data_IF_610183760924
#
_entry.id   IF_610183760924
#
_cell.length_a   1.000
_cell.length_b   1.000
_cell.length_c   1.000
_cell.angle_alpha   90.00
_cell.angle_beta   90.00
_cell.angle_gamma   90.00
#
_symmetry.space_group_name_H-M   'P 1'
#
loop_
_entity.id
_entity.type
_entity.pdbx_description
1 polymer ?
#
# COMPACT_ATOMS: atom_id res chain seq x y z
N UNK A 1 -20.49 56.34 22.51
CA UNK A 1 -21.45 55.90 22.16
C UNK A 1 -21.30 56.38 20.17
N UNK A 2 -20.97 54.57 19.70
CA UNK A 2 -21.46 54.97 18.26
C UNK A 2 -22.49 53.40 17.95
N UNK A 3 -23.27 53.69 16.97
CA UNK A 3 -24.68 52.58 17.01
C UNK A 3 -23.95 51.45 16.42
N UNK A 4 -24.59 50.13 16.79
CA UNK A 4 -24.47 48.62 15.76
C UNK A 4 -25.70 48.79 14.94
N UNK A 5 -25.13 48.70 14.21
CA UNK A 5 -26.32 47.97 12.95
C UNK A 5 -25.94 46.88 12.91
N UNK A 6 -27.19 45.88 12.81
CA UNK A 6 -27.51 44.47 12.40
C UNK A 6 -28.07 44.24 11.48
N UNK A 7 -27.27 43.86 10.34
CA UNK A 7 -27.79 43.17 8.98
C UNK A 7 -27.93 41.54 9.54
N UNK A 8 -29.17 41.45 9.34
CA UNK A 8 -29.76 39.80 8.70
C UNK A 8 -29.64 39.68 7.38
N UNK A 9 -29.21 38.64 7.18
CA UNK A 9 -28.49 37.90 5.80
C UNK A 9 -30.03 36.98 5.53
N UNK A 10 -30.69 36.58 5.13
CA UNK A 10 -31.25 35.43 5.08
C UNK A 10 -31.10 34.73 3.86
N UNK A 11 -31.39 33.64 4.28
CA UNK A 11 -30.36 32.22 3.55
C UNK A 11 -31.94 31.96 2.89
N UNK A 12 -31.86 31.86 1.12
CA UNK A 12 -32.43 31.41 0.69
C UNK A 12 -32.15 30.10 0.17
N UNK A 13 -32.93 29.05 0.47
CA UNK A 13 -33.01 27.58 0.20
C UNK A 13 -33.07 26.96 -0.84
N UNK A 14 -32.70 27.14 -2.14
CA UNK A 14 -32.87 26.64 -3.26
C UNK A 14 -32.80 24.77 -3.41
N UNK A 15 -34.10 24.54 -3.47
CA UNK A 15 -33.70 23.08 -3.84
C UNK A 15 -34.40 22.91 -4.91
N UNK A 16 -32.92 22.24 -5.94
CA UNK A 16 -33.35 21.93 -6.62
C UNK A 16 -33.45 20.41 -7.15
N UNK A 17 -34.28 20.05 -8.45
CA UNK A 17 -34.49 18.70 -8.34
C UNK A 17 -33.73 18.05 -8.76
N UNK A 18 -33.70 16.39 -8.14
CA UNK A 18 -32.84 15.84 -8.24
C UNK A 18 -33.32 15.20 -10.06
N UNK A 19 -32.58 15.51 -11.00
CA UNK A 19 -32.72 14.78 -12.02
C UNK A 19 -31.93 13.42 -12.13
N UNK A 20 -32.79 12.57 -12.21
CA UNK A 20 -32.45 11.25 -12.31
C UNK A 20 -31.54 11.09 -13.77
N UNK A 21 -30.47 11.11 -14.30
CA UNK A 21 -29.60 10.87 -15.27
C UNK A 21 -29.43 9.28 -15.33
N UNK A 22 -30.28 8.66 -16.36
CA UNK A 22 -30.70 7.29 -17.38
C UNK A 22 -28.86 7.72 -17.69
N UNK A 23 -28.03 6.10 -17.42
CA UNK A 23 -27.30 6.02 -18.46
C UNK A 23 -27.26 5.56 -19.85
N UNK A 24 -27.25 6.87 -20.62
CA UNK A 24 -27.25 6.24 -22.01
C UNK A 24 -26.10 6.13 -22.74
N UNK A 25 -26.66 4.72 -22.97
CA UNK A 25 -25.46 3.79 -23.90
C UNK A 25 -25.34 4.63 -24.76
N UNK A 26 -24.12 4.97 -24.88
CA UNK A 26 -23.31 5.45 -25.56
C UNK A 26 -22.69 4.96 -26.90
N UNK A 27 -23.25 3.56 -27.51
CA UNK A 27 -22.85 2.64 -28.22
C UNK A 27 -24.10 2.75 -29.22
N UNK A 28 -24.97 3.56 -29.59
CA UNK A 28 -25.94 3.95 -30.95
C UNK A 28 -25.49 4.72 -32.08
N UNK A 29 -24.34 5.26 -31.80
CA UNK A 29 -24.06 6.67 -32.44
C UNK A 29 -23.23 5.92 -34.49
N UNK A 30 -23.64 4.89 -34.59
CA UNK A 30 -22.57 4.80 -36.49
C UNK A 30 -23.31 3.90 -36.66
N UNK A 31 -24.17 3.39 -36.91
CA UNK A 31 -25.03 2.58 -37.69
C UNK A 31 -26.45 3.55 -38.18
N UNK A 32 -26.29 4.59 -38.11
CA UNK A 32 -27.50 5.60 -38.52
C UNK A 32 -27.70 5.65 -40.35
N UNK A 33 -27.06 4.21 -41.05
CA UNK A 33 -27.04 4.17 -42.31
C UNK A 33 -28.32 3.15 -42.70
N UNK A 34 -29.04 3.59 -43.55
CA UNK A 34 -30.01 1.91 -44.41
C UNK A 34 -29.08 1.67 -45.05
N UNK A 35 -28.82 -0.02 -44.92
CA UNK A 35 -27.54 -0.53 -46.19
C UNK A 35 -28.96 -0.93 -47.33
N UNK A 36 -28.63 -1.29 -48.12
CA UNK A 36 -29.19 -1.49 -49.93
C UNK A 36 -29.06 -2.84 -50.20
N UNK A 37 -28.21 -3.59 -49.80
CA UNK A 37 -28.49 -4.98 -50.46
C UNK A 37 -27.33 -5.44 -49.21
N UNK A 38 -28.12 -7.20 -48.78
CA UNK A 38 -27.58 -8.04 -48.13
C UNK A 38 -26.22 -8.88 -48.42
N UNK A 39 -25.37 -8.44 -47.48
CA UNK A 39 -23.76 -8.78 -47.71
C UNK A 39 -22.52 -7.92 -47.84
N UNK A 40 -23.34 -6.82 -48.38
CA UNK A 40 -22.34 -5.92 -48.22
C UNK A 40 -21.72 -5.16 -47.10
N UNK A 41 -20.54 -5.14 -47.28
CA UNK A 41 -19.62 -4.84 -45.61
C UNK A 41 -18.84 -3.79 -45.78
N UNK A 42 -18.79 -2.64 -44.51
CA UNK A 42 -18.51 -1.75 -43.89
C UNK A 42 -17.49 -1.39 -42.91
N UNK A 43 -16.21 -1.21 -43.13
CA UNK A 43 -15.49 -0.42 -42.49
C UNK A 43 -15.54 1.01 -41.49
N UNK A 44 -15.67 0.98 -40.37
CA UNK A 44 -15.94 2.44 -39.97
C UNK A 44 -15.27 2.47 -38.45
N UNK A 45 -14.12 3.32 -38.16
CA UNK A 45 -13.27 3.23 -36.48
C UNK A 45 -12.62 2.04 -36.51
N UNK A 46 -12.20 1.28 -37.55
CA UNK A 46 -12.04 -0.71 -37.07
C UNK A 46 -12.72 -1.54 -36.77
N UNK A 47 -14.10 -0.88 -36.71
CA UNK A 47 -15.08 -2.16 -36.81
C UNK A 47 -15.93 -2.47 -38.04
N UNK A 48 -15.84 -3.72 -38.45
CA UNK A 48 -16.52 -4.22 -39.90
C UNK A 48 -18.05 -4.48 -39.23
N UNK A 49 -19.03 -3.75 -40.03
CA UNK A 49 -20.64 -4.39 -40.19
C UNK A 49 -20.39 -4.72 -41.59
N UNK A 50 -21.81 -5.87 -41.05
CA UNK A 50 -22.10 -6.16 -42.59
C UNK A 50 -24.06 -6.15 -42.40
N UNK A 51 -23.83 -5.64 -44.16
CA UNK A 51 -26.00 -5.35 -44.17
C UNK A 51 -26.62 -6.79 -44.06
N UNK A 52 -27.05 -6.81 -42.96
CA UNK A 52 -28.10 -8.13 -42.89
C UNK A 52 -29.35 -7.83 -42.50
N UNK A 53 -30.54 -8.97 -43.30
CA UNK A 53 -31.96 -8.79 -43.21
C UNK A 53 -32.44 -8.95 -41.70
N UNK A 54 -32.82 -7.91 -41.13
CA UNK A 54 -33.37 -8.03 -39.72
C UNK A 54 -35.02 -8.10 -40.02
N UNK A 55 -35.55 -8.56 -39.34
CA UNK A 55 -37.37 -8.87 -39.56
C UNK A 55 -37.18 -8.41 -41.70
N UNK A 56 -38.03 -8.08 -41.94
CA UNK A 56 -38.59 -7.36 -42.93
C UNK A 56 -37.62 -5.45 -43.22
N UNK A 57 -36.62 -5.17 -42.65
CA UNK A 57 -35.83 -4.18 -42.93
C UNK A 57 -33.86 -4.76 -42.95
N UNK A 58 -32.83 -4.21 -43.92
CA UNK A 58 -31.60 -4.40 -44.10
C UNK A 58 -31.22 -3.06 -42.83
N UNK A 59 -30.25 -3.70 -42.32
CA UNK A 59 -29.34 -2.91 -41.29
C UNK A 59 -28.23 -3.64 -41.04
N UNK A 60 -27.89 -2.53 -41.00
CA UNK A 60 -26.01 -2.79 -40.41
C UNK A 60 -25.72 -3.81 -39.28
N UNK A 61 -25.19 -5.06 -39.43
CA UNK A 61 -24.85 -5.53 -38.35
C UNK A 61 -23.68 -5.52 -38.08
N UNK A 62 -23.32 -5.29 -36.88
CA UNK A 62 -21.80 -5.10 -36.58
C UNK A 62 -21.08 -6.86 -36.78
N UNK A 63 -20.36 -7.60 -37.52
CA UNK A 63 -19.53 -8.43 -37.46
C UNK A 63 -18.68 -9.31 -36.23
N UNK A 64 -19.75 -9.44 -35.56
CA UNK A 64 -18.80 -10.36 -34.37
C UNK A 64 -17.66 -10.98 -34.75
N UNK A 65 -16.29 -10.68 -34.69
CA UNK A 65 -15.05 -11.63 -35.15
C UNK A 65 -15.69 -12.82 -33.62
N UNK A 66 -15.87 -13.96 -34.35
CA UNK A 66 -16.29 -15.00 -33.89
C UNK A 66 -14.81 -15.08 -32.60
N UNK A 67 -14.76 -14.35 -31.37
CA UNK A 67 -13.85 -15.08 -30.59
C UNK A 67 -13.65 -16.69 -30.70
N UNK A 68 -12.45 -16.99 -31.26
CA UNK A 68 -11.50 -18.08 -31.00
C UNK A 68 -12.48 -18.50 -29.52
N UNK A 69 -13.02 -19.40 -29.45
CA UNK A 69 -13.69 -20.49 -28.18
C UNK A 69 -13.36 -19.75 -27.03
N UNK A 70 -14.31 -19.22 -25.94
CA UNK A 70 -13.48 -19.02 -24.98
C UNK A 70 -12.75 -19.87 -24.79
N UNK A 71 -11.65 -19.53 -24.15
CA UNK A 71 -10.96 -20.59 -23.16
C UNK A 71 -11.67 -20.92 -21.93
N UNK A 72 -12.20 -21.96 -21.89
CA UNK A 72 -12.73 -22.16 -20.27
C UNK A 72 -11.37 -22.27 -19.26
N UNK A 73 -11.88 -21.25 -18.77
CA UNK A 73 -10.68 -21.28 -17.93
C UNK A 73 -10.41 -22.48 -17.07
N UNK A 74 -9.32 -23.47 -17.09
CA UNK A 74 -8.96 -24.40 -16.14
C UNK A 74 -8.80 -24.38 -14.67
N UNK A 75 -9.37 -24.05 -14.17
CA UNK A 75 -9.03 -24.18 -12.63
C UNK A 75 -8.29 -25.00 -12.44
N UNK A 76 -6.68 -24.41 -11.88
CA UNK A 76 -5.69 -25.46 -11.49
C UNK A 76 -5.29 -25.18 -9.86
N UNK A 77 -5.23 -25.89 -9.49
CA UNK A 77 -4.88 -25.93 -7.98
C UNK A 77 -3.66 -25.28 -7.77
N UNK A 78 -3.60 -24.04 -6.84
CA UNK A 78 -2.73 -23.65 -6.20
C UNK A 78 -1.24 -24.20 -6.09
N UNK A 79 -0.92 -25.62 -5.74
CA UNK A 79 0.39 -26.55 -5.85
C UNK A 79 0.67 -26.57 -7.45
N UNK A 80 -0.36 -26.84 -8.03
CA UNK A 80 -0.24 -26.89 -9.54
C UNK A 80 0.77 -25.83 -10.15
N UNK A 81 -0.42 -24.41 -9.95
CA UNK A 81 0.24 -23.30 -10.46
C UNK A 81 1.67 -23.21 -9.98
N UNK A 82 2.11 -23.51 -8.61
CA UNK A 82 3.87 -23.25 -8.02
C UNK A 82 4.86 -23.76 -8.73
N UNK A 83 4.04 -25.11 -9.71
CA UNK A 83 4.99 -26.02 -10.16
C UNK A 83 5.16 -25.29 -11.64
N UNK A 84 4.24 -24.11 -12.11
CA UNK A 84 4.42 -23.39 -13.58
C UNK A 84 5.66 -22.43 -13.40
N UNK A 85 6.28 -22.34 -12.66
CA UNK A 85 7.12 -21.04 -12.00
C UNK A 85 8.30 -20.97 -13.06
N UNK A 86 8.71 -20.24 -14.02
CA UNK A 86 10.00 -20.51 -14.26
C UNK A 86 11.15 -19.85 -13.85
N UNK A 87 12.12 -19.87 -13.91
CA UNK A 87 13.04 -19.03 -13.49
C UNK A 87 13.68 -17.65 -14.29
N UNK A 88 13.97 -16.51 -13.59
CA UNK A 88 14.26 -15.61 -14.01
C UNK A 88 15.18 -15.32 -15.40
N UNK A 89 14.83 -14.99 -16.29
CA UNK A 89 15.68 -14.82 -17.24
C UNK A 89 17.22 -13.93 -17.29
N UNK A 90 17.19 -13.04 -16.27
CA UNK A 90 18.05 -12.40 -15.67
C UNK A 90 18.41 -12.43 -14.51
N UNK A 91 19.24 -11.92 -13.70
CA UNK A 91 20.04 -11.49 -12.68
C UNK A 91 18.87 -10.47 -12.08
N UNK A 92 19.09 -10.54 -11.14
CA UNK A 92 18.42 -9.92 -10.03
C UNK A 92 18.67 -8.26 -9.86
N UNK A 93 20.21 -8.40 -10.09
CA UNK A 93 21.02 -6.96 -10.54
C UNK A 93 21.06 -6.48 -11.46
N UNK A 94 19.82 -7.02 -12.65
CA UNK A 94 20.06 -6.39 -14.09
C UNK A 94 18.25 -5.28 -13.50
N UNK A 95 17.73 -5.64 -12.66
CA UNK A 95 16.27 -4.95 -12.84
C UNK A 95 16.55 -3.93 -11.70
N UNK A 96 17.71 -3.77 -10.67
CA UNK A 96 18.07 -2.77 -10.33
C UNK A 96 17.88 -1.44 -10.87
N UNK A 97 17.74 -0.58 -10.21
CA UNK A 97 17.27 0.75 -10.87
C UNK A 97 18.41 1.77 -10.07
N UNK A 98 19.32 3.14 -10.71
CA UNK A 98 19.76 3.61 -10.45
C UNK A 98 19.27 5.06 -9.51
N UNK A 99 20.26 4.92 -8.36
CA UNK A 99 19.87 6.01 -6.96
C UNK A 99 19.85 7.46 -7.55
N UNK A 100 18.72 8.20 -7.83
CA UNK A 100 18.45 9.34 -8.49
C UNK A 100 17.88 10.49 -7.35
N UNK A 101 19.07 10.00 -6.15
CA UNK A 101 19.07 11.02 -5.46
C UNK A 101 19.99 12.51 -5.38
N UNK A 102 20.70 12.54 -7.02
CA UNK A 102 21.06 14.04 -7.50
C UNK A 102 19.73 14.14 -8.07
N UNK A 103 18.77 13.77 -8.43
CA UNK A 103 17.46 14.94 -8.68
C UNK A 103 16.26 15.47 -7.56
N UNK A 104 16.72 14.89 -6.38
CA UNK A 104 16.02 14.86 -5.57
C UNK A 104 16.84 16.58 -4.60
N UNK A 105 15.84 17.19 -3.58
CA UNK A 105 15.83 17.94 -3.09
C UNK A 105 17.25 17.96 -1.78
N UNK A 106 18.09 19.02 -1.48
CA UNK A 106 18.98 18.43 -0.43
C UNK A 106 18.03 18.42 1.00
N UNK A 107 18.26 17.39 1.89
CA UNK A 107 17.46 17.64 3.00
C UNK A 107 15.97 16.03 3.02
N UNK A 108 16.38 15.69 1.53
CA UNK A 108 15.07 14.48 1.70
C UNK A 108 15.48 13.22 2.31
N UNK A 109 15.05 12.57 3.31
CA UNK A 109 15.07 11.36 4.24
C UNK A 109 14.89 9.70 3.39
N UNK A 110 14.35 10.32 2.17
CA UNK A 110 14.45 8.89 1.73
C UNK A 110 14.90 8.76 0.87
N UNK A 111 15.69 7.30 0.80
CA UNK A 111 16.84 7.01 -0.46
C UNK A 111 15.50 5.44 -1.27
N UNK A 112 15.75 6.06 -2.49
CA UNK A 112 15.11 5.21 -2.95
C UNK A 112 15.85 4.49 -3.97
N UNK A 113 16.73 3.83 -3.72
CA UNK A 113 17.72 2.98 -3.74
C UNK A 113 17.79 1.34 -3.57
N UNK A 114 18.01 0.88 -4.21
CA UNK A 114 18.31 -0.66 -3.73
C UNK A 114 19.79 -1.19 -3.44
N UNK A 115 19.88 -1.46 -2.66
CA UNK A 115 19.25 -1.98 -1.21
C UNK A 115 18.52 -0.36 -1.02
N UNK A 116 17.40 -0.66 0.13
CA UNK A 116 17.39 0.44 0.83
C UNK A 116 18.20 0.70 1.84
N UNK A 117 18.52 1.34 2.24
CA UNK A 117 19.71 2.14 3.49
C UNK A 117 18.67 1.97 5.33
N UNK A 118 18.94 1.23 5.99
CA UNK A 118 18.17 1.08 7.05
C UNK A 118 19.06 2.48 8.00
N UNK A 119 18.24 3.22 8.88
CA UNK A 119 18.46 4.16 9.91
C UNK A 119 18.06 3.87 11.06
N UNK A 120 18.39 5.20 11.92
CA UNK A 120 18.20 4.77 13.57
C UNK A 120 18.38 3.68 13.86
N UNK A 121 19.52 2.86 13.32
CA UNK A 121 20.09 1.48 14.11
C UNK A 121 19.31 0.39 13.96
N UNK A 122 18.49 0.52 12.95
CA UNK A 122 17.75 -0.94 12.40
C UNK A 122 18.52 -1.09 11.84
N UNK A 123 17.92 -2.23 11.03
CA UNK A 123 18.99 -3.48 10.21
C UNK A 123 17.87 -4.31 9.28
N UNK A 124 18.16 -4.37 8.10
CA UNK A 124 17.35 -5.18 6.76
C UNK A 124 17.78 -7.04 6.63
N UNK A 125 18.73 -7.52 7.70
CA UNK A 125 18.87 -8.44 8.13
C UNK A 125 19.60 -9.14 9.41
N UNK A 126 18.97 -9.90 10.41
CA UNK A 126 19.15 -9.64 11.96
C UNK A 126 17.75 -9.81 12.93
N UNK A 127 18.15 -9.78 13.96
CA UNK A 127 17.34 -8.80 14.83
C UNK A 127 17.43 -7.39 15.12
N UNK A 128 16.24 -6.84 15.76
CA UNK A 128 15.72 -5.39 16.08
C UNK A 128 14.88 -5.89 17.17
N UNK A 129 15.78 -5.33 18.23
CA UNK A 129 14.92 -5.05 19.82
C UNK A 129 14.56 -3.78 19.64
N UNK A 130 13.47 -4.39 20.56
CA UNK A 130 12.34 -2.92 20.58
C UNK A 130 12.04 -2.94 21.98
N UNK A 131 11.68 -2.18 23.06
CA UNK A 131 11.20 -1.96 24.64
C UNK A 131 9.67 -1.31 24.24
N UNK A 132 8.94 -2.06 24.76
CA UNK A 132 7.44 -1.54 24.73
C UNK A 132 7.01 -0.88 25.98
N UNK A 133 6.51 0.16 25.93
CA UNK A 133 6.10 0.50 27.59
C UNK A 133 4.49 1.07 27.53
N UNK A 134 3.55 0.27 28.08
CA UNK A 134 2.17 0.97 28.09
C UNK A 134 2.23 2.63 29.06
N UNK A 135 2.19 3.69 28.70
CA UNK A 135 2.25 4.56 29.31
C UNK A 135 1.06 5.44 29.55
N UNK A 136 0.02 5.49 30.83
CA UNK A 136 -0.87 6.16 30.58
C UNK A 136 -0.69 7.41 31.27
N UNK A 137 -1.53 8.41 32.04
CA UNK A 137 -1.78 9.62 32.68
C UNK A 137 -2.39 9.97 33.41
N UNK A 138 -2.73 10.96 35.16
CA UNK A 138 -3.60 10.87 35.61
C UNK A 138 -4.94 10.91 35.01
N UNK A 139 -5.09 12.14 34.19
CA UNK A 139 -6.12 12.86 33.72
C UNK A 139 -6.63 11.36 32.32
N UNK A 140 -6.11 10.59 31.63
CA UNK A 140 -6.44 9.72 30.68
C UNK A 140 -5.40 7.94 31.14
N UNK A 141 -6.46 7.59 32.29
CA UNK A 141 -5.72 6.34 32.82
C UNK A 141 -6.02 4.74 31.77
N UNK A 142 -4.92 4.50 31.96
CA UNK A 142 -5.33 3.20 30.84
C UNK A 142 -5.46 1.83 32.07
N UNK A 143 -6.51 1.19 31.13
CA UNK A 143 -7.47 0.21 31.76
C UNK A 143 -6.67 -1.24 31.45
N UNK A 144 -6.67 -2.00 32.19
CA UNK A 144 -6.25 -4.22 32.36
C UNK A 144 -6.50 -4.51 31.31
N UNK A 145 -8.06 -4.69 30.81
CA UNK A 145 -8.17 -5.06 29.15
C UNK A 145 -7.83 -4.53 28.07
N UNK A 146 -7.91 -3.38 27.89
CA UNK A 146 -7.29 -2.66 27.31
C UNK A 146 -5.69 -2.68 27.05
N UNK A 147 -4.83 -2.80 28.03
CA UNK A 147 -3.55 -3.46 27.88
C UNK A 147 -3.46 -4.48 27.50
N UNK A 148 -4.33 -5.49 27.80
CA UNK A 148 -4.06 -6.99 27.48
C UNK A 148 -4.25 -7.37 26.02
N UNK A 149 -5.02 -6.47 25.62
CA UNK A 149 -5.39 -6.22 23.70
C UNK A 149 -4.13 -5.84 23.38
N UNK A 150 -3.67 -4.84 23.58
CA UNK A 150 -2.47 -3.95 22.94
C UNK A 150 -1.10 -5.11 22.95
N UNK A 151 -1.33 -5.83 23.88
CA UNK A 151 0.44 -6.83 24.42
C UNK A 151 -0.28 -7.95 23.29
N UNK A 152 -1.06 -8.44 23.33
CA UNK A 152 -1.36 -9.26 21.90
C UNK A 152 -1.82 -8.89 20.55
N UNK A 153 -2.18 -7.82 20.36
CA UNK A 153 -1.91 -6.43 19.23
C UNK A 153 -0.46 -6.35 18.88
N UNK A 154 0.17 -6.05 19.73
CA UNK A 154 1.69 -5.56 19.12
C UNK A 154 2.62 -7.07 18.86
N UNK A 155 2.39 -8.45 19.44
CA UNK A 155 2.95 -9.21 19.07
C UNK A 155 3.07 -9.69 17.97
N UNK A 156 1.92 -9.53 17.47
CA UNK A 156 1.79 -9.91 15.75
C UNK A 156 2.11 -9.13 14.90
N UNK A 157 3.34 -7.56 15.06
CA UNK A 157 4.18 -7.27 14.03
C UNK A 157 5.64 -7.83 14.09
N UNK A 158 5.89 -8.55 14.95
CA UNK A 158 6.61 -9.47 14.83
C UNK A 158 6.37 -10.88 14.54
N UNK A 159 5.14 -11.64 14.39
CA UNK A 159 5.21 -12.89 13.72
C UNK A 159 5.08 -12.21 11.87
N UNK A 160 5.10 -10.64 11.61
CA UNK A 160 4.38 -9.71 10.50
C UNK A 160 6.02 -9.86 9.86
N UNK A 161 6.76 -9.20 11.01
CA UNK A 161 8.38 -8.80 10.18
C UNK A 161 8.62 -10.33 9.75
N UNK A 162 8.88 -11.46 10.52
CA UNK A 162 9.23 -13.01 10.62
C UNK A 162 8.87 -13.64 9.40
N UNK A 163 6.94 -13.37 8.88
CA UNK A 163 6.77 -13.78 7.97
C UNK A 163 7.07 -12.93 6.89
N UNK A 164 6.99 -11.90 6.56
CA UNK A 164 7.20 -11.44 5.09
C UNK A 164 8.43 -11.36 4.84
N UNK A 165 9.47 -10.50 5.74
CA UNK A 165 10.95 -10.76 5.29
C UNK A 165 11.31 -12.25 4.89
N UNK A 166 10.58 -13.30 4.98
CA UNK A 166 11.10 -14.57 4.77
C UNK A 166 12.19 -15.05 5.72
N UNK A 167 11.96 -14.38 7.28
CA UNK A 167 12.99 -14.38 8.25
C UNK A 167 14.26 -14.16 8.21
N UNK A 168 14.19 -13.13 7.24
CA UNK A 168 15.90 -12.05 7.17
C UNK A 168 15.61 -10.69 8.73
N UNK A 169 14.64 -10.54 8.77
CA UNK A 169 14.06 -10.17 9.85
C UNK A 169 13.63 -10.35 10.87
N UNK A 170 14.03 -10.72 12.48
CA UNK A 170 12.87 -10.92 13.70
C UNK A 170 13.26 -9.73 14.64
N UNK A 171 11.87 -9.59 14.99
CA UNK A 171 11.56 -8.57 16.09
C UNK A 171 11.69 -8.96 17.21
N UNK A 172 12.66 -8.76 18.43
CA UNK A 172 12.58 -9.20 19.77
C UNK A 172 11.72 -8.25 20.67
N UNK A 173 10.93 -8.00 20.73
CA UNK A 173 9.67 -7.49 21.60
C UNK A 173 9.65 -7.93 23.02
N UNK A 174 10.69 -6.84 24.20
CA UNK A 174 10.27 -6.50 25.16
C UNK A 174 9.38 -5.92 25.39
N UNK A 175 8.02 -6.52 26.49
CA UNK A 175 6.88 -5.71 26.52
C UNK A 175 6.36 -5.86 27.47
N UNK A 176 6.43 -4.54 28.33
CA UNK A 176 5.94 -4.67 29.92
C UNK A 176 4.67 -4.90 30.18
N UNK A 177 4.35 -5.58 31.43
CA UNK A 177 2.92 -6.05 31.65
C UNK A 177 1.38 -5.27 32.74
N UNK A 178 2.20 -4.25 32.26
CA UNK A 178 1.67 -2.96 33.21
C UNK A 178 1.36 -1.59 32.62
N UNK A 179 0.89 -0.76 32.97
CA UNK A 179 0.63 0.59 32.75
C UNK A 179 1.93 1.39 33.73
N UNK A 180 2.57 2.36 32.92
CA UNK A 180 3.44 3.25 34.01
C UNK A 180 2.73 4.55 33.72
N UNK A 181 2.60 4.99 35.17
CA UNK A 181 2.00 6.59 34.77
C UNK A 181 3.00 7.36 34.45
N UNK A 182 2.62 8.45 33.80
CA UNK A 182 3.47 9.49 33.47
C UNK A 182 3.39 10.37 34.54
N UNK A 183 4.50 10.98 34.76
CA UNK A 183 4.48 11.93 35.82
C UNK A 183 3.44 13.40 35.64
N UNK A 184 3.61 13.54 34.51
CA UNK A 184 2.72 14.77 34.07
C UNK A 184 1.29 14.16 33.36
N UNK A 185 0.32 15.05 33.38
CA UNK A 185 -1.01 15.44 32.42
C UNK A 185 -0.36 15.29 31.13
N UNK A 186 -1.99 14.52 30.16
CA UNK A 186 -1.62 14.08 29.12
C UNK A 186 -0.89 15.55 28.11
N UNK A 187 -1.32 15.95 28.16
CA UNK A 187 -1.29 17.92 27.62
C UNK A 187 0.08 17.95 27.27
N UNK A 188 1.45 17.67 28.66
CA UNK A 188 2.68 17.57 28.37
C UNK A 188 3.20 17.06 27.49
N UNK A 189 2.94 16.32 27.10
CA UNK A 189 3.45 14.93 26.08
C UNK A 189 2.83 15.36 24.41
N UNK A 190 2.27 16.75 24.53
CA UNK A 190 2.02 16.33 22.98
C UNK A 190 3.10 16.77 21.81
N UNK A 191 3.48 16.10 20.78
CA UNK A 191 4.24 16.25 20.03
C UNK A 191 3.97 17.37 18.53
N UNK A 192 4.75 18.43 18.47
CA UNK A 192 4.34 19.63 17.68
C UNK A 192 5.10 18.59 16.17
N UNK A 193 3.91 19.11 15.64
CA UNK A 193 4.53 18.17 14.10
C UNK A 193 4.10 19.44 13.34
N UNK A 194 5.35 19.71 12.06
CA UNK A 194 4.77 20.43 11.35
C UNK A 194 3.75 20.76 10.88
N UNK A 195 3.03 22.13 10.58
CA UNK A 195 1.78 22.26 10.03
C UNK A 195 0.46 21.96 11.06
N UNK A 196 0.68 21.38 12.23
CA UNK A 196 -0.20 21.28 13.54
C UNK A 196 -0.46 21.99 14.13
N UNK A 197 -1.71 22.31 14.50
CA UNK A 197 -1.66 23.70 15.87
C UNK A 197 -1.96 23.14 17.05
N UNK A 198 -0.98 23.77 17.94
CA UNK A 198 -0.75 23.22 19.30
C UNK A 198 0.52 24.16 20.07
N UNK A 199 0.27 23.72 21.01
CA UNK A 199 1.79 24.44 21.52
C UNK A 199 2.54 23.46 22.48
N UNK A 200 3.69 23.17 22.18
CA UNK A 200 4.34 22.02 22.61
C UNK A 200 5.02 22.10 24.22
N UNK A 201 4.70 22.06 25.05
CA UNK A 201 4.95 22.03 26.77
C UNK A 201 6.15 21.67 27.50
N UNK A 202 6.62 20.62 26.76
CA UNK A 202 7.78 19.48 26.95
C UNK A 202 8.59 19.42 25.59
N UNK A 203 9.74 19.70 25.38
CA UNK A 203 10.56 19.61 24.18
C UNK A 203 10.12 17.91 23.27
N UNK A 204 10.62 17.70 22.85
CA UNK A 204 10.76 16.31 21.92
C UNK A 204 11.82 15.06 22.68
N UNK A 205 12.23 16.06 23.15
CA UNK A 205 14.17 15.32 23.91
C UNK A 205 13.27 14.90 25.62
N UNK A 206 12.72 15.84 26.02
CA UNK A 206 11.99 15.78 27.63
C UNK A 206 11.25 14.66 27.44
N UNK A 207 10.20 14.85 26.31
CA UNK A 207 9.44 13.65 26.19
C UNK A 207 9.84 12.16 26.18
N UNK A 208 11.09 12.07 25.00
CA UNK A 208 11.97 10.89 25.09
C UNK A 208 12.69 10.46 26.16
N UNK A 209 13.11 11.08 26.94
CA UNK A 209 13.45 10.88 28.30
C UNK A 209 12.76 10.53 29.25
N UNK A 210 11.60 11.12 29.19
CA UNK A 210 10.68 10.22 29.80
C UNK A 210 10.28 9.23 29.98
N UNK A 211 9.80 8.90 28.42
CA UNK A 211 9.70 7.49 28.02
C UNK A 211 10.49 6.59 28.31
N UNK A 212 11.60 6.87 28.19
CA UNK A 212 12.74 6.01 28.25
C UNK A 212 13.00 5.25 29.52
N UNK A 213 12.67 6.58 29.94
CA UNK A 213 13.10 6.09 32.07
C UNK A 213 11.82 5.23 32.57
N UNK A 214 10.42 5.56 31.67
CA UNK A 214 9.57 4.82 32.11
C UNK A 214 9.79 2.78 31.85
N UNK A 215 10.17 3.29 30.52
CA UNK A 215 10.21 1.88 29.97
C UNK A 215 11.71 0.98 30.59
N UNK A 216 12.47 2.20 31.31
CA UNK A 216 13.53 1.18 32.14
C UNK A 216 13.24 1.43 33.63
N UNK A 217 11.85 1.32 33.84
CA UNK A 217 11.73 0.63 35.16
C UNK A 217 10.87 -0.29 35.38
N UNK A 218 10.44 -0.74 34.08
CA UNK A 218 9.53 -1.80 33.78
C UNK A 218 10.03 -3.16 32.59
N UNK A 219 10.96 -3.00 32.10
CA UNK A 219 11.58 -3.92 31.01
C UNK A 219 13.19 -3.71 31.52
N UNK A 220 13.59 -4.24 30.58
CA UNK A 220 15.41 -3.94 30.45
C UNK A 220 15.18 -3.56 29.06
N UNK A 221 15.55 -2.46 29.00
CA UNK A 221 16.06 -1.83 28.00
C UNK A 221 17.84 -1.31 27.32
N UNK A 222 18.85 -2.37 28.03
CA UNK A 222 20.04 -2.34 27.14
C UNK A 222 19.81 -2.76 25.88
N UNK A 223 20.74 -1.99 25.05
CA UNK A 223 20.65 -2.59 23.79
C UNK A 223 19.69 -2.05 22.73
N UNK A 224 19.07 -2.13 23.42
CA UNK A 224 17.45 -2.07 22.24
C UNK A 224 17.71 -1.01 21.41
N UNK A 225 17.05 -1.25 20.08
CA UNK A 225 17.32 -0.22 18.58
C UNK A 225 16.18 0.76 19.13
N UNK A 226 15.26 0.63 19.45
CA UNK A 226 14.18 1.41 20.17
C UNK A 226 13.32 1.16 21.15
N UNK A 227 12.51 2.61 21.97
CA UNK A 227 11.49 2.04 22.49
C UNK A 227 10.12 2.63 22.36
N UNK A 228 9.04 2.23 22.70
CA UNK A 228 7.64 2.27 21.63
C UNK A 228 6.67 2.39 23.08
N UNK A 229 6.54 3.98 22.98
CA UNK A 229 5.08 4.24 24.06
C UNK A 229 3.93 3.85 23.34
N UNK A 230 3.05 3.03 24.15
CA UNK A 230 1.71 3.11 23.65
C UNK A 230 0.74 3.76 24.62
N UNK A 231 0.15 4.43 24.19
CA UNK A 231 -0.99 5.49 25.10
C UNK A 231 -2.15 4.74 25.27
N UNK A 232 -2.66 5.14 26.06
CA UNK A 232 -4.46 4.69 26.29
C UNK A 232 -5.67 4.97 24.99
N UNK A 233 -6.45 4.23 24.78
CA UNK A 233 -6.76 5.11 23.53
C UNK A 233 -8.03 6.04 23.32
N UNK A 234 -8.21 5.78 24.87
CA UNK A 234 -8.91 7.46 25.30
C UNK A 234 -8.24 8.41 24.83
N UNK A 235 -7.09 8.24 24.72
CA UNK A 235 -6.01 9.52 24.34
C UNK A 235 -6.43 10.38 23.05
N UNK A 236 -6.77 11.77 23.11
CA UNK A 236 -7.34 12.57 21.98
C UNK A 236 -6.62 14.05 21.64
N UNK A 237 -5.85 13.98 22.51
CA UNK A 237 -4.65 15.46 22.37
C UNK A 237 -3.46 14.69 22.07
N UNK A 238 -2.14 13.78 22.29
CA UNK A 238 -1.57 13.39 21.96
C UNK A 238 -1.09 12.66 20.62
N UNK A 239 -0.86 12.59 19.50
CA UNK A 239 -1.14 12.15 17.85
C UNK A 239 0.25 11.02 18.76
N UNK A 240 0.79 10.42 17.32
CA UNK A 240 1.53 9.68 17.52
C UNK A 240 3.25 10.78 17.24
N UNK A 241 4.06 10.26 17.56
CA UNK A 241 5.39 10.88 18.01
C UNK A 241 6.57 10.27 17.44
N UNK A 242 7.97 10.63 17.19
CA UNK A 242 8.80 10.33 17.09
C UNK A 242 10.27 10.81 17.57
N UNK A 243 11.39 10.48 18.50
CA UNK A 243 12.43 11.34 18.60
C UNK A 243 13.90 10.32 18.14
N UNK A 244 14.14 10.75 17.19
CA UNK A 244 15.68 10.17 17.15
C UNK A 244 17.02 10.10 17.52
N UNK A 245 17.17 11.62 17.99
CA UNK A 245 18.30 12.31 18.23
C UNK A 245 18.99 11.88 18.77
N UNK A 246 18.21 10.96 19.76
CA UNK A 246 19.09 10.38 21.16
C UNK A 246 19.08 8.83 20.78
N UNK A 247 20.02 7.99 21.24
CA UNK A 247 19.76 6.66 20.81
C UNK A 247 19.34 6.13 22.13
N UNK A 248 18.40 4.88 22.50
CA UNK A 248 17.38 4.77 21.69
C UNK A 248 16.75 5.12 21.14
N UNK A 249 16.34 5.34 19.95
CA UNK A 249 15.13 6.26 19.42
C UNK A 249 13.61 6.33 20.11
N UNK A 250 13.20 6.98 20.08
CA UNK A 250 11.84 6.96 21.03
C UNK A 250 10.61 7.20 19.75
N UNK A 251 9.35 6.29 20.10
CA UNK A 251 8.11 6.01 19.50
C UNK A 251 7.04 5.94 20.10
N UNK A 252 5.96 7.49 19.96
CA UNK A 252 4.57 7.09 20.40
C UNK A 252 3.78 6.65 19.84
N UNK A 253 2.65 5.61 20.10
CA UNK A 253 1.49 5.45 19.41
C UNK A 253 0.53 5.87 20.08
N UNK A 254 -0.42 7.03 19.19
CA UNK A 254 -1.14 8.17 19.99
C UNK A 254 -2.80 8.55 19.50
N UNK A 255 -3.30 9.31 19.30
CA UNK A 255 -4.72 8.99 18.68
C UNK A 255 -5.61 9.34 17.69
N UNK A 256 -4.47 9.53 16.50
CA UNK A 256 -4.32 9.71 14.92
C UNK A 256 -3.94 7.76 14.84
N UNK A 257 -3.83 7.25 15.55
CA UNK A 257 -3.14 5.83 14.82
C UNK A 257 -4.98 5.03 15.19
N UNK A 258 -5.41 5.16 16.45
CA UNK A 258 -6.80 4.66 17.23
C UNK A 258 -7.71 5.33 15.65
N UNK A 259 -7.65 6.66 15.84
CA UNK A 259 -8.53 7.34 15.04
C UNK A 259 -8.77 6.61 13.77
N UNK A 260 -7.74 6.19 13.06
CA UNK A 260 -7.68 5.78 11.64
C UNK A 260 -8.48 3.98 11.75
N UNK A 261 -8.64 3.99 12.96
CA UNK A 261 -9.07 2.49 13.16
C UNK A 261 -8.03 1.09 12.22
N UNK A 262 -6.76 1.65 12.69
CA UNK A 262 -5.84 0.69 12.19
C UNK A 262 -5.52 -0.18 13.21
N UNK A 263 -5.44 -1.39 13.08
CA UNK A 263 -4.81 -2.07 14.10
C UNK A 263 -3.74 -1.58 14.45
N UNK A 264 -2.98 -1.88 15.54
CA UNK A 264 -2.14 -1.45 16.14
C UNK A 264 -0.46 -1.86 15.92
N UNK A 265 -0.75 -3.05 15.35
CA UNK A 265 0.49 -3.86 14.82
C UNK A 265 0.64 -3.59 13.69
N UNK A 266 0.07 -2.75 12.36
CA UNK A 266 0.06 -2.35 11.35
C UNK A 266 0.22 -1.09 11.39
N UNK A 267 0.44 -0.20 12.34
CA UNK A 267 0.81 1.09 12.49
C UNK A 267 1.89 0.67 12.96
N UNK A 268 2.40 0.05 13.97
CA UNK A 268 3.59 -0.29 14.09
C UNK A 268 4.69 -0.72 13.08
N UNK A 269 4.26 -1.54 12.38
CA UNK A 269 4.85 -2.08 10.96
C UNK A 269 5.14 -0.74 10.30
N UNK A 270 4.18 -0.34 10.44
CA UNK A 270 4.14 1.35 9.19
C UNK A 270 5.69 2.37 9.97
N UNK A 271 5.28 2.57 10.70
CA UNK A 271 6.43 3.30 11.27
C UNK A 271 7.77 2.74 11.57
N UNK A 272 7.55 1.64 11.85
CA UNK A 272 9.22 1.23 12.30
C UNK A 272 9.87 0.92 10.49
N UNK A 273 9.02 0.56 9.23
CA UNK A 273 9.17 0.09 8.03
C UNK A 273 9.91 1.00 7.06
N UNK A 274 9.54 3.03 8.22
CA UNK A 274 11.03 3.81 7.49
C UNK A 274 11.75 3.82 7.91
N UNK A 275 12.28 3.10 9.47
CA UNK A 275 13.56 3.13 9.67
C UNK A 275 14.19 2.03 9.02
N UNK A 276 13.45 1.14 8.80
CA UNK A 276 14.15 -0.12 7.38
C UNK A 276 14.39 0.89 6.34
N UNK A 277 14.11 1.55 6.08
CA UNK A 277 14.62 2.65 4.66
C UNK A 277 13.73 2.69 3.75
N UNK A 278 12.23 1.43 3.82
CA UNK A 278 11.54 1.74 3.13
C UNK A 278 10.59 3.14 2.69
N UNK A 279 10.29 3.12 1.52
CA UNK A 279 10.00 4.47 0.71
C UNK A 279 8.84 5.25 2.05
N UNK A 280 8.76 6.41 1.68
CA UNK A 280 7.64 6.63 2.49
C UNK A 280 6.31 6.75 2.12
N UNK A 281 5.21 6.72 2.20
CA UNK A 281 3.76 6.41 1.78
C UNK A 281 4.10 6.50 0.36
N UNK A 282 4.72 5.59 -0.31
CA UNK A 282 4.47 5.27 -1.63
C UNK A 282 4.03 3.82 -1.14
N UNK A 283 2.68 3.64 -2.76
CA UNK A 283 2.59 4.59 -3.56
C UNK A 283 1.17 5.10 -3.27
N UNK A 284 1.58 6.27 -3.17
CA UNK A 284 0.70 7.49 -2.85
C UNK A 284 -0.80 7.38 -3.24
N UNK A 285 -2.04 7.06 -2.55
CA UNK A 285 -3.55 6.99 -2.73
C UNK A 285 -4.31 5.62 -3.52
N UNK A 286 -3.19 4.55 -2.75
CA UNK A 286 -3.75 3.02 -2.78
C UNK A 286 -4.37 2.60 -1.70
N UNK A 287 -5.26 1.82 -1.85
CA UNK A 287 -5.65 0.28 -0.49
C UNK A 287 -4.55 -0.81 -0.42
N UNK A 288 -3.40 -0.63 -1.37
CA UNK A 288 -3.00 -1.94 -1.45
C UNK A 288 -1.05 -1.18 -0.88
N UNK A 289 -1.19 -2.24 0.01
CA UNK A 289 0.08 -1.89 1.04
C UNK A 289 0.33 -1.30 2.30
N UNK A 290 1.14 -1.25 3.19
CA UNK A 290 1.08 -0.85 4.61
C UNK A 290 1.26 0.96 4.71
N UNK A 291 1.65 1.36 3.50
CA UNK A 291 2.11 2.93 3.91
C UNK A 291 0.16 3.22 3.92
N UNK A 292 -0.40 2.77 3.54
CA UNK A 292 -1.37 3.60 3.20
C UNK A 292 -2.68 3.88 4.32
N UNK A 293 -2.89 5.00 4.76
CA UNK A 293 -3.32 4.97 6.20
C UNK A 293 -4.81 5.52 6.19
N UNK A 294 -5.53 4.29 5.36
CA UNK A 294 -7.19 4.95 5.40
C UNK A 294 -7.94 3.35 5.65
N UNK A 295 -7.45 3.19 6.96
CA UNK A 295 -8.31 1.77 7.48
C UNK A 295 -9.07 0.39 7.11
N UNK A 296 -8.49 0.37 5.57
CA UNK A 296 -8.76 -0.70 4.58
C UNK A 296 -7.64 -1.15 4.35
N UNK A 297 -6.32 -0.95 4.97
CA UNK A 297 -4.81 -0.78 4.38
C UNK A 297 -4.68 -2.51 4.16
N UNK A 298 -3.98 -2.80 2.92
CA UNK A 298 -3.46 -3.90 3.10
C UNK A 298 -2.53 -4.45 4.06
N UNK A 299 -2.28 -5.53 4.25
CA UNK A 299 -1.12 -6.12 5.41
C UNK A 299 0.13 -6.13 4.68
N UNK A 300 0.46 -5.63 3.22
CA UNK A 300 1.96 -6.42 2.46
C UNK A 300 2.51 -5.07 1.95
N UNK A 301 3.57 -5.07 2.09
CA UNK A 301 4.07 -4.26 0.83
C UNK A 301 3.98 -4.26 -0.01
N UNK A 302 4.04 -3.59 -1.40
CA UNK A 302 4.05 -4.08 -2.93
C UNK A 302 5.76 -5.10 -2.55
N UNK A 303 6.13 -5.66 -3.98
CA UNK A 303 6.65 -6.07 -3.87
C UNK A 303 8.43 -5.68 -4.31
N UNK A 304 8.07 -4.10 -4.71
CA UNK A 304 9.02 -3.42 -5.06
C UNK A 304 9.42 -2.99 -3.60
N UNK A 305 9.09 -2.37 -2.43
CA UNK A 305 10.01 -2.07 -1.19
C UNK A 305 10.47 -3.33 -0.63
N UNK A 306 9.46 -4.59 -0.69
CA UNK A 306 9.83 -5.94 -0.64
C UNK A 306 11.48 -6.12 -1.11
N UNK A 307 11.62 -5.80 -2.29
CA UNK A 307 12.68 -5.89 -3.36
C UNK A 307 13.77 -5.15 -2.65
N UNK A 308 13.54 -3.69 -2.59
CA UNK A 308 14.76 -3.47 -2.00
C UNK A 308 15.25 -3.57 -0.83
N UNK A 309 14.07 -3.88 0.50
CA UNK A 309 14.63 -4.33 1.75
C UNK A 309 15.24 -5.18 1.78
N UNK A 310 15.73 -5.85 0.28
CA UNK A 310 16.39 -7.19 0.39
C UNK A 310 15.49 -8.53 1.04
N UNK A 311 14.09 -8.13 0.76
CA UNK A 311 13.22 -9.51 1.87
C UNK A 311 12.98 -10.18 0.77
N UNK A 312 13.08 -9.89 -0.61
CA UNK A 312 12.99 -10.91 -1.95
C UNK A 312 13.77 -11.69 -2.48
N UNK A 313 13.94 -12.96 -2.44
CA UNK A 313 15.34 -13.48 -3.09
C UNK A 313 14.74 -13.80 -4.70
N UNK A 314 15.78 -13.88 -5.26
CA UNK A 314 16.08 -14.08 -6.77
C UNK A 314 14.96 -14.92 -7.14
N UNK A 315 14.70 -16.17 -6.35
CA UNK A 315 13.72 -17.35 -7.04
C UNK A 315 12.19 -16.70 -7.16
N UNK A 316 11.76 -15.58 -5.67
CA UNK A 316 10.61 -14.79 -6.13
C UNK A 316 10.42 -13.31 -6.88
N UNK A 317 11.07 -13.19 -7.96
CA UNK A 317 11.04 -11.96 -8.97
C UNK A 317 11.88 -13.10 -9.80
N UNK A 318 10.86 -12.70 -11.08
CA UNK A 318 10.99 -12.67 -12.63
C UNK A 318 11.45 -10.92 -13.07
N UNK A 319 13.05 -11.04 -13.29
CA UNK A 319 13.34 -9.87 -13.68
C UNK A 319 13.73 -10.26 -15.36
N UNK A 320 13.52 -9.14 -16.10
CA UNK A 320 13.85 -8.88 -17.21
C UNK A 320 14.02 -7.41 -17.41
N UNK A 321 14.84 -7.27 -18.58
CA UNK A 321 14.72 -5.84 -18.79
C UNK A 321 14.14 -5.74 -20.46
N UNK A 322 13.16 -4.59 -20.77
CA UNK A 322 12.23 -4.33 -21.66
C UNK A 322 12.90 -5.01 -22.93
N UNK A 323 13.83 -4.80 -23.48
CA UNK A 323 14.16 -5.62 -24.73
C UNK A 323 14.77 -7.30 -24.54
N UNK A 324 14.27 -7.70 -24.23
CA UNK A 324 14.21 -9.11 -23.64
C UNK A 324 12.96 -9.35 -23.72
N UNK A 325 11.69 -8.92 -23.60
CA UNK A 325 10.72 -9.09 -22.99
C UNK A 325 10.26 -9.89 -24.03
N UNK A 326 9.17 -11.23 -23.62
CA UNK A 326 8.69 -12.44 -25.22
C UNK A 326 7.63 -12.28 -24.37
N UNK A 327 7.02 -13.16 -25.09
CA UNK A 327 5.72 -14.21 -24.75
C UNK A 327 5.73 -15.05 -24.35
N UNK A 328 5.64 -15.04 -22.94
CA UNK A 328 5.12 -16.59 -22.07
C UNK A 328 4.13 -16.37 -20.63
N UNK A 329 4.24 -17.28 -20.30
CA UNK A 329 3.03 -17.69 -19.66
C UNK A 329 3.96 -17.86 -18.02
N UNK A 330 3.36 -17.02 -16.96
CA UNK A 330 3.89 -16.79 -15.63
C UNK A 330 2.89 -17.21 -14.47
N UNK A 331 3.31 -17.93 -12.94
CA UNK A 331 2.31 -18.02 -12.24
C UNK A 331 2.74 -17.05 -11.16
N UNK A 332 2.04 -16.50 -10.66
CA UNK A 332 2.39 -15.12 -9.63
C UNK A 332 1.46 -16.32 -8.53
N UNK A 333 2.41 -15.71 -7.23
CA UNK A 333 1.43 -15.83 -6.20
C UNK A 333 0.92 -14.76 -5.22
N UNK A 334 0.38 -14.62 -4.47
CA UNK A 334 -0.27 -13.28 -3.88
C UNK A 334 0.64 -12.83 -2.78
N UNK A 335 0.87 -11.57 -2.81
CA UNK A 335 1.80 -11.08 -1.88
C UNK A 335 1.09 -11.63 -0.35
N UNK A 336 -0.15 -11.51 -0.22
CA UNK A 336 -0.59 -12.11 1.17
C UNK A 336 -0.81 -13.34 1.83
N UNK A 337 0.38 -14.28 0.72
CA UNK A 337 -0.14 -15.80 0.57
C UNK A 337 1.27 -16.16 1.41
N UNK A 338 1.93 -17.64 1.25
CA UNK A 338 2.68 -17.73 1.64
C UNK A 338 4.16 -17.25 1.11
N UNK A 339 5.19 -16.68 1.72
CA UNK A 339 6.28 -16.73 1.11
C UNK A 339 7.25 -17.39 0.04
N UNK A 340 6.47 -18.52 -0.80
CA UNK A 340 6.92 -19.12 -1.70
C UNK A 340 7.12 -18.67 -2.87
N UNK A 341 7.89 -19.42 -4.19
CA UNK A 341 6.93 -18.98 -5.55
C UNK A 341 7.55 -17.81 -5.78
N UNK A 342 7.04 -17.76 -7.27
CA UNK A 342 7.28 -16.41 -8.27
C UNK A 342 6.38 -15.08 -7.41
N UNK A 343 6.55 -14.23 -6.72
CA UNK A 343 5.62 -13.29 -6.59
C UNK A 343 5.41 -12.00 -7.12
N UNK A 344 6.86 -11.71 -7.83
CA UNK A 344 6.67 -10.33 -8.87
C UNK A 344 7.45 -10.59 -10.16
N UNK A 345 6.83 -9.86 -11.12
CA UNK A 345 7.60 -9.65 -12.32
C UNK A 345 7.90 -8.57 -12.26
N UNK A 346 9.16 -7.92 -12.32
CA UNK A 346 9.96 -6.73 -12.43
C UNK A 346 10.43 -6.60 -14.10
N UNK A 347 10.35 -5.47 -15.17
CA UNK A 347 10.52 -5.28 -16.48
C UNK A 347 10.78 -4.03 -15.88
N UNK A 348 12.53 -3.92 -16.48
CA UNK A 348 13.42 -2.91 -16.83
C UNK A 348 13.03 -1.74 -17.85
N UNK A 349 12.64 -0.88 -17.67
CA UNK A 349 12.14 0.29 -18.66
C UNK A 349 13.32 0.98 -19.07
N UNK A 350 14.24 1.75 -18.11
CA UNK A 350 15.67 2.26 -18.18
C UNK A 350 16.45 2.25 -16.42
N UNK A 351 17.34 3.04 -16.93
CA UNK A 351 17.83 3.39 -15.76
C UNK A 351 17.27 3.55 -14.53
N UNK A 352 16.24 3.97 -14.67
CA UNK A 352 15.71 4.93 -13.44
C UNK A 352 14.16 3.96 -13.61
N UNK A 353 13.78 3.39 -14.32
CA UNK A 353 12.28 2.92 -14.74
C UNK A 353 12.05 1.57 -14.59
N UNK A 354 10.94 1.24 -14.36
CA UNK A 354 10.32 -0.37 -13.83
C UNK A 354 8.67 -0.06 -14.02
N UNK A 355 8.38 -1.75 -14.78
CA UNK A 355 7.02 -1.88 -14.41
C UNK A 355 7.27 -3.39 -13.63
N UNK A 356 6.38 -3.27 -12.24
CA UNK A 356 6.34 -3.99 -11.30
C UNK A 356 5.06 -5.01 -11.70
N UNK A 357 4.60 -6.10 -11.81
CA UNK A 357 3.45 -6.84 -11.78
C UNK A 357 3.48 -7.74 -10.60
N UNK A 358 2.66 -7.62 -9.75
CA UNK A 358 2.59 -8.74 -8.90
C UNK A 358 0.66 -8.83 -8.77
N UNK A 359 0.57 -10.37 -7.75
CA UNK A 359 -0.34 -10.83 -7.47
C UNK A 359 -1.11 -10.08 -6.18
N UNK A 360 -2.62 -9.95 -6.13
CA UNK A 360 -3.05 -9.89 -4.64
C UNK A 360 -4.01 -10.85 -4.37
N UNK A 361 -4.64 -11.07 -2.96
CA UNK A 361 -5.39 -11.83 -2.62
C UNK A 361 -5.96 -11.54 -1.21
N UNK A 362 -7.34 -11.56 -0.49
CA UNK A 362 -7.90 -11.68 0.58
C UNK A 362 -7.15 -12.92 0.91
N UNK A 363 -6.25 -12.60 1.84
CA UNK A 363 -5.34 -14.19 2.74
C UNK A 363 -4.92 -13.45 4.08
N UNK A 364 -4.28 -14.11 4.37
CA UNK A 364 -3.68 -14.02 5.73
C UNK A 364 -3.40 -12.55 5.60
N UNK A 365 -3.16 -11.63 6.83
CA UNK A 365 -3.07 -10.23 7.10
C UNK A 365 -3.83 -9.57 6.57
N UNK A 366 -4.41 -9.94 5.52
CA UNK A 366 -5.36 -8.89 5.03
C UNK A 366 -7.04 -8.88 5.27
N UNK A 367 -7.51 -9.41 6.28
CA UNK A 367 -9.04 -9.55 7.10
C UNK A 367 -9.65 -8.39 6.30
N UNK A 368 -9.36 -7.40 6.88
CA UNK A 368 -9.90 -5.98 6.53
C UNK A 368 -10.65 -5.96 4.86
N UNK A 369 -9.98 -6.83 3.79
CA UNK A 369 -9.92 -6.54 2.62
C UNK A 369 -11.61 -7.37 2.44
N UNK A 370 -12.19 -6.94 1.40
CA UNK A 370 -13.48 -7.61 0.99
C UNK A 370 -13.46 -8.71 0.49
N UNK A 371 -14.55 -9.34 0.69
CA UNK A 371 -14.24 -11.12 -0.04
C UNK A 371 -14.53 -11.29 -1.24
N UNK A 372 -13.41 -11.81 -1.76
CA UNK A 372 -13.77 -12.36 -3.37
C UNK A 372 -12.18 -10.85 -3.90
N UNK A 373 -11.59 -10.20 -2.97
CA UNK A 373 -10.74 -9.48 -3.33
C UNK A 373 -9.65 -10.11 -3.74
N UNK A 374 -9.37 -9.94 -5.22
CA UNK A 374 -8.18 -10.99 -5.85
C UNK A 374 -8.20 -10.33 -7.19
N UNK A 375 -6.42 -10.27 -7.94
CA UNK A 375 -6.26 -10.21 -9.08
C UNK A 375 -4.74 -9.74 -9.20
N UNK A 376 -4.80 -8.97 -10.67
CA UNK A 376 -3.09 -8.50 -10.68
C UNK A 376 -2.96 -6.96 -10.62
N UNK A 377 -2.00 -6.43 -9.70
CA UNK A 377 -2.01 -5.50 -10.04
C UNK A 377 -0.68 -4.82 -10.85
N UNK A 378 -0.53 -3.82 -11.38
CA UNK A 378 0.90 -2.99 -12.41
C UNK A 378 0.68 -1.44 -11.68
N UNK A 379 2.66 -2.04 -11.49
CA UNK A 379 2.84 -0.88 -10.79
C UNK A 379 4.35 -0.02 -11.79
N UNK A 380 4.08 1.31 -12.26
CA UNK A 380 5.63 1.99 -12.33
C UNK A 380 5.88 2.59 -11.45
N UNK A 381 7.60 2.04 -11.51
CA UNK A 381 8.22 2.57 -10.73
C UNK A 381 9.43 3.98 -11.36
N UNK A 382 9.45 4.94 -10.67
CA UNK A 382 10.36 6.21 -11.45
C UNK A 382 11.20 6.62 -9.95
N UNK A 383 12.75 6.05 -9.93
CA UNK A 383 13.37 6.74 -8.88
C UNK A 383 14.02 7.61 -9.18
N UNK A 384 13.25 9.26 -10.00
CA UNK A 384 13.71 10.13 -10.65
C UNK A 384 12.43 11.18 -9.81
N UNK A 385 11.69 10.28 -9.31
CA UNK A 385 9.98 11.27 -8.73
C UNK A 385 10.78 10.99 -7.71
N UNK A 386 10.66 12.52 -6.86
CA UNK A 386 11.04 12.81 -5.53
C UNK A 386 9.73 12.61 -4.89
N UNK A 387 10.03 11.99 -3.28
CA UNK A 387 8.93 10.85 -2.45
C UNK A 387 8.93 12.36 -1.30
N UNK A 388 8.23 13.57 -1.73
CA UNK A 388 7.80 14.72 -0.95
C UNK A 388 6.80 14.10 0.21
N UNK A 389 7.12 14.39 1.11
CA UNK A 389 5.64 13.54 2.57
C UNK A 389 4.59 14.11 2.05
N UNK A 390 4.34 15.21 1.70
CA UNK A 390 2.88 16.13 1.72
C UNK A 390 2.79 16.33 0.15
N UNK A 391 3.46 16.22 -0.83
CA UNK A 391 3.15 16.82 -2.29
C UNK A 391 2.98 15.52 -3.15
N UNK A 392 2.94 14.09 -2.25
CA UNK A 392 2.43 13.01 -2.65
C UNK A 392 2.84 12.38 -3.77
N UNK A 393 4.06 12.83 -3.98
CA UNK A 393 4.96 12.49 -5.30
C UNK A 393 5.77 10.87 -4.66
N UNK A 394 5.22 9.75 -5.33
CA UNK A 394 6.10 8.62 -4.96
C UNK A 394 6.85 7.86 -6.00
N UNK A 395 7.78 7.06 -5.58
CA UNK A 395 8.53 6.96 -6.85
C UNK A 395 7.80 5.56 -7.58
N UNK A 396 6.54 4.78 -6.68
CA UNK A 396 5.81 3.78 -7.48
C UNK A 396 4.51 4.80 -7.86
N UNK A 397 3.77 4.46 -8.82
CA UNK A 397 2.59 4.82 -9.40
C UNK A 397 1.43 3.19 -9.75
N UNK A 398 0.41 2.98 -8.96
CA UNK A 398 -0.24 1.59 -9.41
C UNK A 398 -1.09 2.29 -10.64
N UNK A 399 -0.55 1.60 -12.17
CA UNK A 399 -1.36 1.92 -13.17
C UNK A 399 -2.67 1.19 -13.51
N UNK A 400 -2.86 0.04 -12.29
CA UNK A 400 -3.89 -1.16 -12.27
C UNK A 400 -3.53 -1.45 -10.86
N UNK A 401 -4.41 -0.97 -10.22
CA UNK A 401 -6.05 -0.36 -10.01
C UNK A 401 -5.62 1.25 -10.49
N UNK A 402 -6.34 1.76 -11.46
CA UNK A 402 -6.04 3.12 -12.11
C UNK A 402 -7.16 4.40 -10.98
N UNK A 403 -7.42 4.00 -10.22
CA UNK A 403 -8.04 4.87 -9.46
C UNK A 403 -7.76 4.68 -7.89
N UNK A 404 -7.39 6.08 -6.92
CA UNK A 404 -7.52 6.26 -6.20
C UNK A 404 -8.83 5.23 -4.97
N UNK A 405 -7.93 4.63 -3.91
CA UNK A 405 -8.70 3.95 -2.69
C UNK A 405 -9.51 2.07 -4.03
N UNK A 406 -8.95 1.90 -5.01
CA UNK A 406 -9.63 0.89 -5.66
C UNK A 406 -9.13 -0.04 -5.43
N UNK A 407 -9.38 -1.42 -5.20
CA UNK A 407 -9.16 -2.92 -5.38
C UNK A 407 -9.89 -3.30 -6.81
N UNK A 408 -9.73 -2.59 -7.59
CA UNK A 408 -9.80 -3.03 -8.66
C UNK A 408 -8.96 -3.89 -9.54
N UNK A 409 -8.23 -4.75 -9.48
CA UNK A 409 -7.50 -5.73 -9.93
C UNK A 409 -7.90 -5.90 -11.82
N UNK A 410 -6.62 -6.63 -12.21
CA UNK A 410 -7.06 -7.39 -13.46
C UNK A 410 -7.46 -8.62 -13.00
N UNK A 411 -8.32 -9.12 -13.77
CA UNK A 411 -9.18 -10.13 -13.28
C UNK A 411 -8.94 -11.56 -15.04
N UNK A 412 -9.57 -12.63 -14.27
CA UNK A 412 -9.14 -13.39 -15.21
C UNK A 412 -9.49 -12.89 -16.61
N UNK A 413 -9.23 -13.20 -17.39
CA UNK A 413 -9.55 -12.98 -19.32
C UNK A 413 -8.94 -11.37 -19.36
N UNK A 414 -8.65 -10.30 -18.41
CA UNK A 414 -8.74 -9.10 -18.92
C UNK A 414 -6.90 -8.98 -18.90
N UNK A 415 -6.64 -7.59 -20.04
CA UNK A 415 -5.20 -7.18 -20.39
C UNK A 415 -5.34 -5.95 -19.94
N UNK A 416 -4.03 -5.42 -19.56
CA UNK A 416 -3.24 -4.24 -19.25
C UNK A 416 -2.27 -3.85 -20.67
N UNK A 417 -1.92 -2.89 -21.06
CA UNK A 417 -0.51 -2.57 -21.89
C UNK A 417 0.35 -1.26 -21.36
N UNK A 418 1.02 -1.30 -20.87
CA UNK A 418 2.30 0.07 -20.91
C UNK A 418 3.84 -0.19 -20.97
N UNK A 419 4.16 0.91 -21.56
CA UNK A 419 5.48 1.20 -22.29
C UNK A 419 5.53 0.13 -23.24
N UNK A 420 4.82 -0.25 -23.97
CA UNK A 420 4.89 -2.14 -25.00
C UNK A 420 4.91 -2.93 -24.49
N UNK A 421 4.63 -2.71 -22.94
CA UNK A 421 4.51 -4.41 -22.57
C UNK A 421 2.82 -4.82 -22.38
N UNK A 422 2.74 -5.97 -22.69
CA UNK A 422 1.32 -6.69 -22.36
C UNK A 422 1.67 -7.67 -21.55
N UNK A 423 0.56 -7.09 -20.43
CA UNK A 423 -0.30 -8.22 -19.03
C UNK A 423 -1.45 -8.96 -19.52
N UNK A 424 -1.39 -10.37 -19.40
CA UNK A 424 -2.94 -10.79 -19.45
C UNK A 424 -3.65 -11.65 -18.55
N UNK A 425 -4.17 -11.24 -17.96
CA UNK A 425 -4.57 -12.55 -16.52
C UNK A 425 -5.49 -13.80 -16.68
N UNK A 426 -4.62 -14.90 -17.59
CA UNK A 426 -5.04 -15.75 -17.70
C UNK A 426 -6.02 -16.96 -17.59
N UNK A 427 -5.63 -17.33 -16.27
CA UNK A 427 -6.23 -18.17 -15.18
C UNK A 427 -6.11 -17.34 -13.82
N UNK A 428 -6.72 -18.14 -12.35
CA UNK A 428 -6.85 -18.48 -11.09
C UNK A 428 -6.86 -19.60 -10.59
N UNK A 429 -6.74 -19.56 -9.33
CA UNK A 429 -6.54 -20.99 -8.74
C UNK A 429 -8.03 -21.15 -8.13
N UNK A 430 -8.09 -22.77 -7.99
CA UNK A 430 -10.00 -22.86 -7.43
C UNK A 430 -10.20 -22.45 -6.29
N UNK A 431 -9.41 -21.52 -5.78
CA UNK A 431 -10.07 -21.02 -4.27
C UNK A 431 -10.02 -19.34 -4.09
N UNK A 432 -10.27 -18.72 -5.30
CA UNK A 432 -10.36 -17.36 -5.56
C UNK A 432 -11.33 -16.84 -5.70
#
# INVERSE_FOLDING_TARGET
>A
MISRKKTLGVLALCLLPVSALAISAADAASSRGKCSKVGVVQKTKGVTFTCSKVGKTLKWVRKSVKSSSPIVPTTISGAQLLQLNLSSPEPLSNCRLKDARLFKAAGEWQAITYPATPNHGFTNAGVVDIAIVFVDFADVPGGSPELSEHIATIKKSAEWYSWFSQGNVKYNLRIADKWVRAPKNSENYYWLHPGKPGTQLMSDIEIADTYRSLAGSVVDTSGVTSVWAVLPKAITKIDEGFAYRAHPGVFSIGSDSYRAGTPIWQHFVHETLHSHGALGHSPKNTQIGLFWNTGSAGATLNSWDAMTLGWMKQENIFCVVKQNVSAQTLTLVPLEREQVGLRSIVVKLSEYEALVIESHRKDKWSERWPTGTSGVSVMRIDTRVDTVWDLGSSTGKYLVPAQEHSLDFLKVGQSFSADGVKITVLQSADND
#
